data_IF_693777541052
#
_entry.id   IF_693777541052
#
_cell.length_a   1.000
_cell.length_b   1.000
_cell.length_c   1.000
_cell.angle_alpha   90.00
_cell.angle_beta   90.00
_cell.angle_gamma   90.00
#
_symmetry.space_group_name_H-M   'P 1'
#
loop_
_entity.id
_entity.type
_entity.pdbx_description
1 polymer ?
#
# COMPACT_ATOMS: atom_id res chain seq x y z
N UNK A 1 -22.62 -10.27 32.91
CA UNK A 1 -21.53 -10.79 31.60
C UNK A 1 -22.77 -11.74 30.93
N UNK A 2 -23.11 -11.86 29.94
CA UNK A 2 -23.68 -12.56 29.13
C UNK A 2 -22.36 -13.66 28.41
N UNK A 3 -22.60 -14.81 28.68
CA UNK A 3 -21.65 -16.56 28.38
C UNK A 3 -22.42 -17.30 27.10
N UNK A 4 -22.08 -17.75 26.19
CA UNK A 4 -22.44 -18.84 25.19
C UNK A 4 -22.01 -19.82 25.55
N UNK A 5 -22.52 -21.10 25.04
CA UNK A 5 -21.88 -22.32 25.06
C UNK A 5 -21.74 -22.71 23.48
N UNK A 6 -21.13 -22.85 22.93
CA UNK A 6 -20.91 -23.14 21.68
C UNK A 6 -19.87 -24.14 21.62
N UNK A 7 -20.22 -25.04 20.48
CA UNK A 7 -19.95 -26.61 20.19
C UNK A 7 -18.60 -26.46 19.14
N UNK A 8 -17.28 -27.05 19.38
CA UNK A 8 -16.14 -26.89 18.11
C UNK A 8 -16.70 -28.17 17.49
N UNK A 9 -17.23 -27.64 16.16
CA UNK A 9 -17.09 -28.76 15.18
C UNK A 9 -16.42 -29.20 14.19
N UNK A 10 -15.84 -30.57 13.92
CA UNK A 10 -14.77 -30.82 13.14
C UNK A 10 -15.31 -31.36 11.32
N UNK A 11 -14.52 -30.38 10.39
CA UNK A 11 -14.29 -30.66 9.22
C UNK A 11 -13.94 -31.83 9.02
N UNK A 12 -14.91 -33.15 8.48
CA UNK A 12 -14.53 -34.13 8.22
C UNK A 12 -13.73 -34.19 6.64
N UNK A 13 -13.50 -33.05 6.08
CA UNK A 13 -12.91 -33.19 4.66
C UNK A 13 -11.63 -32.60 5.20
N UNK A 14 -11.40 -31.63 6.01
CA UNK A 14 -9.90 -31.14 6.10
C UNK A 14 -9.58 -31.40 7.52
N UNK A 15 -10.51 -31.90 8.14
CA UNK A 15 -10.19 -32.23 9.60
C UNK A 15 -9.55 -30.82 10.49
N UNK A 16 -10.07 -29.60 10.26
CA UNK A 16 -10.27 -28.24 10.65
C UNK A 16 -11.11 -28.11 12.12
N UNK A 17 -10.86 -27.26 12.76
CA UNK A 17 -12.19 -26.98 14.28
C UNK A 17 -12.82 -26.02 13.63
N UNK A 18 -14.12 -26.53 13.47
CA UNK A 18 -14.79 -25.07 13.32
C UNK A 18 -15.80 -24.64 14.21
N UNK A 19 -15.73 -23.11 14.71
CA UNK A 19 -16.65 -22.61 15.70
C UNK A 19 -17.38 -21.55 15.13
N UNK A 20 -18.93 -22.27 14.77
CA UNK A 20 -19.70 -20.90 14.83
C UNK A 20 -20.21 -20.55 15.76
N UNK A 21 -20.27 -19.00 15.60
CA UNK A 21 -20.53 -17.89 16.28
C UNK A 21 -22.59 -17.73 16.09
N UNK A 22 -22.89 -17.83 17.43
CA UNK A 22 -24.25 -17.50 17.57
C UNK A 22 -24.82 -15.97 16.88
N UNK A 23 -25.99 -15.49 16.40
CA UNK A 23 -26.39 -14.47 15.44
C UNK A 23 -26.11 -13.37 16.81
N UNK A 24 -26.39 -13.61 17.93
CA UNK A 24 -26.67 -12.68 19.15
C UNK A 24 -25.17 -12.58 19.73
N UNK A 25 -24.42 -13.34 19.65
CA UNK A 25 -22.85 -12.92 20.28
C UNK A 25 -22.60 -12.40 19.18
N UNK A 26 -22.24 -12.53 17.91
CA UNK A 26 -21.92 -11.15 16.85
C UNK A 26 -22.81 -9.93 17.01
N UNK A 27 -23.92 -9.84 17.26
CA UNK A 27 -24.58 -8.25 17.28
C UNK A 27 -23.61 -7.97 18.95
N UNK A 28 -23.85 -8.02 20.04
CA UNK A 28 -23.34 -8.03 21.46
C UNK A 28 -21.65 -7.87 20.92
N UNK A 29 -20.38 -8.66 20.11
CA UNK A 29 -18.95 -8.16 20.17
C UNK A 29 -19.12 -7.47 18.99
N UNK A 30 -20.06 -7.16 17.63
CA UNK A 30 -19.95 -6.37 16.68
C UNK A 30 -18.91 -6.95 15.16
N UNK A 31 -18.84 -8.06 15.78
CA UNK A 31 -18.21 -9.27 14.78
C UNK A 31 -18.50 -9.47 13.49
N UNK A 32 -18.02 -9.50 12.81
CA UNK A 32 -18.79 -9.52 11.00
C UNK A 32 -17.79 -10.74 9.83
N UNK A 33 -18.25 -11.48 9.35
CA UNK A 33 -17.63 -11.75 8.19
C UNK A 33 -16.20 -11.43 7.72
N UNK A 34 -14.91 -11.71 7.37
CA UNK A 34 -14.09 -11.36 7.00
C UNK A 34 -13.21 -10.70 8.45
N UNK A 35 -13.70 -10.15 9.54
CA UNK A 35 -12.92 -9.94 10.89
C UNK A 35 -11.60 -10.91 11.15
N UNK A 36 -10.73 -10.11 11.85
CA UNK A 36 -8.91 -10.96 11.44
C UNK A 36 -9.33 -10.92 13.39
N UNK A 37 -10.00 -12.42 13.92
CA UNK A 37 -9.91 -12.37 15.32
C UNK A 37 -8.65 -13.02 15.76
N UNK A 38 -7.65 -12.65 17.17
CA UNK A 38 -6.23 -12.83 17.92
C UNK A 38 -6.75 -13.39 18.74
N UNK A 39 -6.27 -14.87 19.27
CA UNK A 39 -6.58 -15.47 20.48
C UNK A 39 -5.20 -15.08 21.46
N UNK A 40 -5.27 -14.98 22.79
CA UNK A 40 -4.53 -14.40 23.58
C UNK A 40 -4.87 -15.89 24.85
N UNK A 41 -3.65 -16.50 24.92
CA UNK A 41 -3.81 -17.47 26.31
C UNK A 41 -3.26 -16.97 27.60
N UNK A 42 -4.54 -17.04 28.39
CA UNK A 42 -4.21 -16.58 29.98
C UNK A 42 -3.30 -17.76 30.76
N UNK A 43 -2.76 -18.40 30.46
CA UNK A 43 -1.83 -19.21 31.50
C UNK A 43 -2.52 -20.17 32.19
N UNK A 44 -4.27 -20.12 32.12
CA UNK A 44 -4.45 -20.17 33.21
C UNK A 44 -6.10 -21.54 32.35
N UNK A 45 -5.17 -21.92 31.22
CA UNK A 45 -6.25 -22.84 30.25
C UNK A 45 -7.49 -22.41 29.74
N UNK A 46 -7.67 -20.93 29.58
CA UNK A 46 -8.95 -19.87 29.11
C UNK A 46 -7.95 -19.22 28.30
N UNK A 47 -8.74 -18.69 27.23
CA UNK A 47 -8.39 -17.78 25.50
C UNK A 47 -9.21 -16.37 26.00
N UNK A 48 -8.57 -15.53 25.62
CA UNK A 48 -9.19 -14.40 25.04
C UNK A 48 -9.09 -13.96 23.38
N UNK A 49 -10.24 -13.89 22.64
CA UNK A 49 -10.34 -13.68 21.51
C UNK A 49 -11.21 -12.35 20.65
N UNK A 50 -10.03 -11.91 20.71
CA UNK A 50 -10.52 -10.31 20.74
C UNK A 50 -10.03 -9.87 18.61
N UNK A 51 -11.02 -9.04 18.30
CA UNK A 51 -10.88 -8.28 16.92
C UNK A 51 -9.34 -7.92 16.78
N UNK A 52 -9.18 -7.81 15.82
CA UNK A 52 -7.49 -7.69 15.28
C UNK A 52 -8.15 -5.77 14.82
N UNK A 53 -7.10 -4.85 15.80
CA UNK A 53 -7.32 -3.29 15.06
C UNK A 53 -6.72 -3.47 14.28
N UNK A 54 -7.02 -2.72 12.95
CA UNK A 54 -6.03 -2.56 11.63
C UNK A 54 -6.49 -0.74 11.43
N UNK A 55 -5.69 -0.29 10.77
CA UNK A 55 -6.04 1.45 10.44
C UNK A 55 -4.93 1.15 8.86
N UNK A 56 -5.37 1.81 8.50
CA UNK A 56 -5.06 2.04 6.78
C UNK A 56 -3.87 3.40 7.03
N UNK A 57 -3.06 3.19 6.10
CA UNK A 57 -1.60 4.57 6.41
C UNK A 57 -1.60 4.77 4.84
N UNK A 58 -1.88 6.05 4.27
CA UNK A 58 -1.60 6.34 3.22
C UNK A 58 0.39 7.30 3.58
N UNK A 59 0.88 6.42 2.56
CA UNK A 59 2.38 6.58 2.51
C UNK A 59 2.80 7.47 1.25
N UNK A 60 3.29 8.27 0.73
CA UNK A 60 3.78 9.12 -0.14
C UNK A 60 5.11 9.13 -0.10
N UNK A 61 5.65 8.79 -1.27
CA UNK A 61 7.34 8.63 -1.35
C UNK A 61 7.62 9.12 -2.96
N UNK A 62 8.64 10.12 -3.08
CA UNK A 62 9.01 10.47 -4.09
C UNK A 62 10.38 9.48 -4.27
N UNK A 63 10.65 9.26 -5.82
CA UNK A 63 11.57 8.28 -6.71
C UNK A 63 12.76 9.28 -7.46
N UNK A 64 13.82 9.25 -7.37
CA UNK A 64 14.82 9.65 -7.74
C UNK A 64 15.36 8.43 -9.01
N UNK A 65 15.33 9.39 -9.99
CA UNK A 65 15.91 8.50 -11.31
C UNK A 65 17.49 9.38 -12.19
N UNK A 66 18.48 9.55 -11.94
CA UNK A 66 18.80 9.77 -13.07
C UNK A 66 18.79 8.97 -14.73
N UNK A 67 19.22 11.02 -15.17
CA UNK A 67 19.07 10.41 -16.92
C UNK A 67 19.89 10.88 -17.18
N UNK A 68 20.56 10.42 -18.25
CA UNK A 68 21.78 10.71 -19.36
C UNK A 68 21.33 10.63 -20.92
N UNK A 69 22.42 12.07 -21.21
CA UNK A 69 21.56 12.24 -22.44
C UNK A 69 23.05 12.81 -23.43
N UNK A 70 23.38 12.93 -24.78
CA UNK A 70 24.68 12.97 -25.19
C UNK A 70 24.20 13.92 -26.49
N UNK A 71 24.66 15.34 -26.13
CA UNK A 71 24.11 16.31 -27.36
C UNK A 71 25.54 16.77 -27.88
N UNK A 72 25.72 16.93 -29.24
CA UNK A 72 26.64 17.31 -29.85
C UNK A 72 26.75 18.93 -29.98
N UNK A 73 27.61 19.43 -29.68
CA UNK A 73 27.62 21.44 -29.71
C UNK A 73 28.51 21.69 -30.62
N UNK A 74 28.83 22.83 -31.06
CA UNK A 74 29.75 23.20 -32.07
C UNK A 74 30.98 23.86 -30.59
N UNK A 75 31.75 23.72 -31.22
CA UNK A 75 33.31 24.24 -30.06
C UNK A 75 33.52 25.80 -30.66
N UNK A 76 33.28 26.20 -29.18
CA UNK A 76 33.66 27.75 -29.26
C UNK A 76 32.54 28.61 -28.31
N UNK A 77 32.97 30.24 -28.88
CA UNK A 77 31.80 30.71 -27.84
C UNK A 77 30.80 31.65 -27.97
N UNK A 78 29.93 31.91 -27.75
CA UNK A 78 28.41 32.39 -28.36
C UNK A 78 29.06 34.07 -28.89
N UNK A 79 27.98 34.84 -29.06
CA UNK A 79 28.08 35.93 -29.35
C UNK A 79 27.67 36.95 -27.80
N UNK A 80 27.69 36.01 -26.95
CA UNK A 80 27.30 36.75 -25.66
C UNK A 80 28.79 36.47 -24.52
N UNK A 81 29.64 35.81 -24.98
CA UNK A 81 31.01 35.27 -24.64
C UNK A 81 30.74 33.80 -23.82
N UNK A 82 29.92 33.23 -24.08
CA UNK A 82 29.48 32.02 -23.11
C UNK A 82 30.22 30.81 -23.99
N UNK A 83 30.65 29.88 -23.38
CA UNK A 83 30.64 28.74 -24.05
C UNK A 83 29.53 28.05 -24.76
N UNK A 84 29.75 27.13 -25.65
CA UNK A 84 28.51 26.85 -26.47
C UNK A 84 28.09 25.89 -25.97
N UNK A 85 29.16 24.84 -25.38
CA UNK A 85 28.46 23.66 -24.27
C UNK A 85 27.60 23.82 -23.36
N UNK A 86 27.27 25.13 -23.20
CA UNK A 86 26.18 25.71 -22.32
C UNK A 86 24.88 24.92 -23.19
N UNK A 87 24.63 24.96 -24.70
CA UNK A 87 23.74 24.71 -25.34
C UNK A 87 22.99 23.45 -24.90
N UNK A 88 24.13 21.96 -24.72
CA UNK A 88 23.10 21.02 -24.60
C UNK A 88 22.61 21.03 -23.30
N UNK A 89 22.55 21.81 -22.25
CA UNK A 89 22.01 22.18 -21.12
C UNK A 89 20.28 22.49 -21.29
N UNK A 90 20.58 23.38 -22.28
CA UNK A 90 18.63 23.82 -23.05
C UNK A 90 18.38 23.14 -23.62
N UNK A 91 19.06 22.04 -24.59
CA UNK A 91 18.50 21.10 -25.29
C UNK A 91 17.83 20.02 -24.49
N UNK A 92 17.83 19.96 -23.59
CA UNK A 92 18.04 19.10 -22.12
C UNK A 92 16.19 19.40 -21.96
N UNK A 93 16.83 20.59 -21.09
CA UNK A 93 16.35 21.34 -20.38
C UNK A 93 14.39 21.75 -20.86
N UNK A 94 14.76 21.59 -22.69
CA UNK A 94 13.81 22.01 -23.80
C UNK A 94 12.94 20.69 -23.74
N UNK A 95 13.75 19.32 -23.59
CA UNK A 95 12.77 18.11 -24.17
C UNK A 95 13.63 17.59 -25.73
N UNK A 96 14.50 18.39 -26.02
CA UNK A 96 14.67 18.08 -27.46
C UNK A 96 15.85 17.09 -27.09
N UNK A 97 16.50 16.72 -26.52
CA UNK A 97 17.58 15.63 -26.10
C UNK A 97 16.89 14.34 -25.92
N UNK A 98 17.76 13.13 -26.48
CA UNK A 98 17.43 11.86 -26.74
C UNK A 98 17.72 11.38 -24.71
N UNK A 99 16.95 10.82 -24.58
CA UNK A 99 17.67 10.07 -23.53
C UNK A 99 18.38 8.38 -23.86
N UNK A 100 19.16 8.00 -23.47
CA UNK A 100 19.77 6.74 -23.57
C UNK A 100 20.50 5.97 -22.24
N UNK A 101 20.11 6.60 -20.84
CA UNK A 101 20.48 5.95 -20.17
C UNK A 101 19.52 6.33 -18.75
N UNK A 102 18.58 5.65 -18.28
CA UNK A 102 17.96 5.80 -16.95
C UNK A 102 18.51 4.97 -15.85
N UNK A 103 18.81 5.35 -14.53
CA UNK A 103 18.60 4.54 -13.30
C UNK A 103 18.29 5.09 -12.47
N UNK A 104 17.69 4.08 -11.29
CA UNK A 104 16.71 4.65 -10.04
C UNK A 104 17.55 4.93 -8.88
N UNK A 105 17.66 5.87 -8.61
CA UNK A 105 18.66 6.15 -7.36
C UNK A 105 17.63 5.71 -6.42
N UNK A 106 16.38 5.29 -5.95
CA UNK A 106 16.10 5.15 -4.32
C UNK A 106 14.94 6.05 -4.03
N UNK A 107 13.88 5.74 -3.19
CA UNK A 107 12.81 6.74 -2.88
C UNK A 107 12.92 7.05 -1.49
N UNK A 108 11.96 8.23 -1.67
CA UNK A 108 12.47 8.85 0.14
C UNK A 108 11.19 9.40 0.03
N UNK A 109 10.59 8.92 1.22
CA UNK A 109 9.18 9.07 2.22
C UNK A 109 9.23 10.34 2.56
N UNK A 110 7.88 10.95 1.83
CA UNK A 110 7.63 12.60 1.68
C UNK A 110 7.10 13.24 2.98
N UNK A 111 5.77 11.73 3.38
CA UNK A 111 4.76 12.05 4.24
C UNK A 111 4.13 10.53 4.64
N UNK A 112 3.38 10.98 5.40
CA UNK A 112 2.58 9.48 6.21
C UNK A 112 1.11 9.81 7.06
N UNK A 113 0.09 9.32 7.06
CA UNK A 113 -1.03 9.41 8.02
C UNK A 113 -1.83 8.56 7.68
N UNK A 114 -2.69 8.61 8.76
CA UNK A 114 -4.05 7.58 8.50
C UNK A 114 -4.96 8.21 7.72
N UNK A 115 -5.64 7.20 7.10
CA UNK A 115 -6.74 7.37 6.53
C UNK A 115 -7.73 6.35 6.62
N UNK A 116 -8.78 6.66 6.49
CA UNK A 116 -10.35 5.94 6.37
C UNK A 116 -9.87 4.80 4.91
N UNK A 117 -10.79 3.68 5.22
CA UNK A 117 -10.99 2.88 3.67
C UNK A 117 -11.42 3.66 3.01
N UNK A 118 -12.35 4.15 3.20
CA UNK A 118 -13.25 5.47 2.17
C UNK A 118 -12.48 6.19 1.57
N UNK A 119 -11.58 6.81 2.04
CA UNK A 119 -11.01 7.90 1.80
C UNK A 119 -9.35 6.87 0.82
N UNK A 120 -9.27 5.97 1.35
CA UNK A 120 -7.99 5.58 0.46
C UNK A 120 -9.05 5.00 -0.57
N UNK A 121 -9.47 4.27 -0.74
CA UNK A 121 -10.50 4.13 -2.38
C UNK A 121 -10.74 5.20 -3.34
N UNK A 122 -11.19 6.46 -2.30
CA UNK A 122 -11.57 7.39 -3.27
C UNK A 122 -10.50 8.34 -4.05
N UNK A 123 -9.23 7.92 -3.27
CA UNK A 123 -7.66 8.41 -3.88
C UNK A 123 -7.53 7.80 -4.70
N UNK A 124 -7.52 6.41 -4.40
CA UNK A 124 -7.16 5.05 -5.74
C UNK A 124 -7.99 5.71 -7.10
N UNK A 125 -9.09 5.57 -6.86
CA UNK A 125 -9.90 5.71 -7.86
C UNK A 125 -9.19 7.32 -8.97
N UNK A 126 -9.38 8.31 -7.71
CA UNK A 126 -8.33 9.47 -8.43
C UNK A 126 -6.91 9.28 -9.60
N UNK A 127 -6.16 8.79 -8.68
CA UNK A 127 -5.32 8.78 -9.29
C UNK A 127 -4.89 7.43 -9.91
N UNK A 128 -5.93 6.75 -10.53
CA UNK A 128 -5.91 5.64 -11.12
C UNK A 128 -7.58 5.59 -11.81
N UNK A 129 -7.70 6.55 -12.66
CA UNK A 129 -8.66 5.88 -13.50
C UNK A 129 -9.70 5.54 -14.08
N UNK A 130 -8.67 4.04 -15.17
CA UNK A 130 -8.74 3.20 -15.56
C UNK A 130 -9.11 2.02 -14.51
N UNK A 131 -9.19 1.96 -13.26
CA UNK A 131 -9.77 1.01 -12.50
C UNK A 131 -11.00 1.63 -11.79
N UNK A 132 -11.11 2.77 -11.85
CA UNK A 132 -12.55 3.40 -11.09
C UNK A 132 -13.91 2.35 -11.31
N UNK A 133 -14.12 1.70 -12.20
CA UNK A 133 -15.03 0.71 -12.50
C UNK A 133 -14.75 -0.43 -11.23
N UNK A 134 -13.80 -0.82 -10.92
CA UNK A 134 -13.50 -2.19 -10.17
C UNK A 134 -14.49 -2.08 -8.74
N UNK A 135 -14.90 -3.21 -8.61
CA UNK A 135 -15.23 -3.65 -6.94
C UNK A 135 -14.15 -3.19 -6.04
N UNK A 136 -14.35 -2.89 -4.89
CA UNK A 136 -13.78 -2.42 -3.88
C UNK A 136 -12.75 -3.53 -2.81
N UNK A 137 -12.93 -4.83 -3.17
CA UNK A 137 -12.15 -5.57 -2.99
C UNK A 137 -11.19 -5.97 -3.71
N UNK A 138 -11.43 -5.70 -5.17
CA UNK A 138 -10.66 -5.98 -6.34
C UNK A 138 -9.63 -5.00 -5.90
N UNK A 139 -9.81 -3.55 -5.66
CA UNK A 139 -8.83 -2.53 -5.62
C UNK A 139 -7.87 -2.31 -4.23
N UNK A 140 -8.82 -3.11 -3.44
CA UNK A 140 -7.88 -3.29 -1.88
C UNK A 140 -6.46 -4.92 -2.76
N UNK A 141 -7.47 -5.73 -3.08
CA UNK A 141 -6.26 -7.11 -3.61
C UNK A 141 -5.15 -6.61 -4.24
N UNK A 142 -5.39 -5.31 -5.17
CA UNK A 142 -4.14 -5.07 -6.21
C UNK A 142 -3.76 -3.89 -5.81
N UNK A 143 -4.00 -2.86 -5.12
CA UNK A 143 -3.30 -1.73 -4.47
C UNK A 143 -3.03 -1.16 -3.33
N UNK A 144 -3.68 -2.06 -1.86
CA UNK A 144 -3.50 -2.25 -1.15
C UNK A 144 -2.62 -3.41 -0.31
N UNK A 145 -1.45 -2.90 0.76
CA UNK A 145 -0.67 -4.11 1.20
C UNK A 145 -0.70 -4.58 2.61
N UNK A 146 -1.25 -5.25 3.00
CA UNK A 146 -1.21 -5.32 4.48
C UNK A 146 0.60 -5.65 4.99
N UNK A 147 0.95 -5.07 5.87
CA UNK A 147 1.97 -5.17 6.48
C UNK A 147 2.06 -6.51 7.15
N UNK A 148 3.34 -7.07 7.15
CA UNK A 148 3.26 -8.48 7.26
C UNK A 148 4.42 -8.36 9.29
N UNK A 149 3.61 -8.90 9.66
CA UNK A 149 4.27 -8.61 11.61
C UNK A 149 5.44 -9.23 11.43
N UNK A 150 6.28 -8.41 11.96
CA UNK A 150 7.84 -9.09 12.39
C UNK A 150 7.60 -9.87 13.47
N UNK A 151 7.67 -10.96 12.95
CA UNK A 151 7.99 -12.17 14.09
C UNK A 151 9.28 -11.53 15.13
N UNK A 152 9.34 -10.94 16.64
CA UNK A 152 9.98 -10.36 17.02
C UNK A 152 10.44 -11.47 18.19
#
# INVERSE_FOLDING_TARGET
MKSWVIEVQEDMDTGDCIIEFPPDMLEETGWKEGDVLEWHDNKDGSYIMTKKQTQWVLVEAVGTFRHRYMVEVPIGIDNYGNDKSLWALDTVTMGDAKEFSQEYLGEQIVSHRIVTKEEALTLCDKDNDYCSSWDEDTKVKNFFTTCKEQEQ
#
